data_IF_282506795116
#
_entry.id   IF_282506795116
#
_cell.length_a   1.000
_cell.length_b   1.000
_cell.length_c   1.000
_cell.angle_alpha   90.00
_cell.angle_beta   90.00
_cell.angle_gamma   90.00
#
_symmetry.space_group_name_H-M   'P 1'
#
loop_
_entity.id
_entity.type
_entity.pdbx_description
1 polymer ?
#
# COMPACT_ATOMS: atom_id res chain seq x y z
N UNK A 1 6.47 -11.09 32.02
CA UNK A 1 6.75 -10.42 30.02
C UNK A 1 5.31 -10.71 29.89
N UNK A 2 4.72 -9.36 29.72
CA UNK A 2 2.88 -9.59 29.26
C UNK A 2 3.12 -9.63 27.41
N UNK A 3 2.45 -10.99 27.70
CA UNK A 3 2.20 -11.35 25.68
C UNK A 3 1.31 -10.27 24.88
N UNK A 4 2.12 -9.32 23.49
CA UNK A 4 1.45 -8.89 23.32
C UNK A 4 0.47 -9.48 22.74
N UNK A 5 -0.83 -8.97 23.06
CA UNK A 5 -2.09 -9.23 22.02
C UNK A 5 -2.15 -9.21 20.96
N UNK A 6 -1.71 -9.75 19.96
CA UNK A 6 -1.68 -9.71 18.67
C UNK A 6 -3.46 -9.46 17.63
N UNK A 7 -3.80 -8.38 16.93
CA UNK A 7 -5.00 -8.20 15.95
C UNK A 7 -4.53 -8.11 14.98
N UNK A 8 -5.12 -8.93 14.12
CA UNK A 8 -4.70 -9.51 12.50
C UNK A 8 -6.06 -8.69 11.90
N UNK A 9 -5.62 -8.16 11.24
CA UNK A 9 -6.28 -7.32 10.15
C UNK A 9 -6.20 -7.51 8.80
N UNK A 10 -7.49 -7.78 7.98
CA UNK A 10 -7.28 -7.67 6.32
C UNK A 10 -7.51 -6.61 6.12
N UNK A 11 -6.68 -6.28 5.08
CA UNK A 11 -6.45 -5.06 3.96
C UNK A 11 -6.36 -5.56 2.75
N UNK A 12 -7.76 -5.27 1.86
CA UNK A 12 -8.15 -4.95 0.62
C UNK A 12 -7.15 -4.42 -0.17
N UNK A 13 -6.40 -5.26 -0.76
CA UNK A 13 -4.96 -5.04 -1.34
C UNK A 13 -5.30 -5.53 -2.82
N UNK A 14 -5.38 -4.53 -4.07
CA UNK A 14 -5.54 -5.31 -5.43
C UNK A 14 -3.93 -4.34 -5.94
N UNK A 15 -3.51 -5.17 -7.04
CA UNK A 15 -1.87 -4.75 -7.40
C UNK A 15 -2.22 -5.41 -9.01
N UNK A 16 -1.76 -4.45 -9.76
CA UNK A 16 -2.18 -4.81 -11.23
C UNK A 16 -1.14 -3.74 -12.39
N UNK A 17 -0.63 -4.66 -13.06
CA UNK A 17 0.37 -4.00 -13.93
C UNK A 17 -0.24 -3.11 -15.14
N UNK A 18 0.34 -2.35 -15.78
CA UNK A 18 -0.62 -1.24 -16.84
C UNK A 18 0.78 -1.38 -17.97
N UNK A 19 0.44 -2.09 -19.07
CA UNK A 19 1.52 -2.30 -20.08
C UNK A 19 1.38 -1.16 -20.56
N UNK A 20 0.59 -0.10 -21.01
CA UNK A 20 0.07 1.03 -21.79
C UNK A 20 1.17 2.09 -20.92
N UNK A 21 1.12 1.95 -19.81
CA UNK A 21 1.45 3.22 -18.67
C UNK A 21 3.47 2.46 -17.87
N UNK A 22 3.53 1.52 -18.41
CA UNK A 22 4.60 0.91 -18.05
C UNK A 22 5.16 1.37 -16.66
N UNK A 23 3.75 0.81 -15.84
CA UNK A 23 3.49 1.22 -14.47
C UNK A 23 2.67 0.17 -13.42
N UNK A 24 3.39 -0.05 -12.17
CA UNK A 24 2.17 -0.91 -11.45
C UNK A 24 1.60 0.00 -10.67
N UNK A 25 0.10 -0.12 -10.75
CA UNK A 25 -0.64 0.22 -9.99
C UNK A 25 -1.38 -0.36 -8.79
N UNK A 26 -1.57 0.03 -7.59
CA UNK A 26 -2.22 0.16 -6.57
C UNK A 26 -3.36 -0.23 -5.81
N UNK A 27 -4.43 -0.42 -5.14
CA UNK A 27 -5.72 0.00 -4.72
C UNK A 27 -5.48 -0.76 -3.22
N UNK A 28 -5.68 0.10 -2.47
CA UNK A 28 -5.60 -0.08 -0.52
C UNK A 28 -7.11 0.34 -0.27
N UNK A 29 -7.72 -0.03 -0.18
CA UNK A 29 -8.90 0.18 0.33
C UNK A 29 -9.49 1.01 -0.45
N UNK A 30 -10.04 1.34 -1.53
CA UNK A 30 -10.32 2.18 -2.48
C UNK A 30 -9.00 3.40 -2.75
N UNK A 31 -8.22 3.68 -1.76
CA UNK A 31 -7.03 4.50 -2.67
C UNK A 31 -5.97 4.03 -3.38
N UNK A 32 -6.03 4.53 -4.60
CA UNK A 32 -5.38 4.14 -6.43
C UNK A 32 -3.71 5.20 -5.86
N UNK A 33 -2.89 4.04 -5.84
CA UNK A 33 -1.51 4.64 -6.67
C UNK A 33 -0.68 4.13 -7.71
N UNK A 34 -0.03 4.25 -8.00
CA UNK A 34 0.75 3.90 -8.95
C UNK A 34 2.70 3.82 -8.50
N UNK A 35 3.07 3.13 -9.07
CA UNK A 35 4.72 3.04 -9.34
C UNK A 35 5.51 2.69 -10.78
N UNK A 36 5.94 3.30 -11.02
CA UNK A 36 6.98 3.12 -12.41
C UNK A 36 7.48 1.12 -11.84
N UNK A 37 7.48 1.19 -13.34
CA UNK A 37 8.23 -0.68 -13.49
C UNK A 37 9.84 -0.93 -12.79
N UNK A 38 10.13 0.33 -13.19
CA UNK A 38 12.02 0.56 -13.17
C UNK A 38 12.23 0.93 -12.01
N UNK A 39 13.62 -0.43 -11.23
CA UNK A 39 14.05 -0.58 -9.93
C UNK A 39 14.67 0.41 -9.67
N UNK A 40 15.45 1.40 -11.09
CA UNK A 40 16.05 2.62 -10.77
C UNK A 40 15.63 3.94 -10.35
N UNK A 41 14.15 3.55 -10.42
CA UNK A 41 13.61 4.89 -10.13
C UNK A 41 12.79 5.24 -9.06
N UNK A 42 13.79 6.25 -8.56
CA UNK A 42 13.90 6.54 -7.19
C UNK A 42 12.28 7.50 -6.70
N UNK A 43 11.62 7.81 -8.13
CA UNK A 43 10.33 8.22 -7.96
C UNK A 43 9.87 7.23 -7.64
N UNK A 44 9.22 6.42 -6.65
CA UNK A 44 8.02 5.89 -6.18
C UNK A 44 7.14 6.99 -5.76
N UNK A 45 6.14 6.83 -5.99
CA UNK A 45 4.78 7.73 -5.49
C UNK A 45 5.31 7.92 -4.28
N UNK A 46 5.36 9.01 -3.37
CA UNK A 46 5.27 9.19 -1.88
C UNK A 46 4.50 9.15 -1.25
N UNK A 47 3.47 9.10 -1.74
CA UNK A 47 1.43 8.76 -1.74
C UNK A 47 1.57 7.30 -1.04
N UNK A 48 2.64 6.55 -1.85
CA UNK A 48 1.56 4.86 -1.63
C UNK A 48 1.84 4.39 -0.44
N UNK A 49 3.06 4.53 0.51
CA UNK A 49 3.65 3.75 1.58
C UNK A 49 2.31 5.30 2.78
N UNK A 50 2.45 6.07 2.35
CA UNK A 50 1.19 7.23 3.09
C UNK A 50 0.05 6.59 3.39
N UNK A 51 -0.45 5.84 1.80
CA UNK A 51 -1.90 5.49 2.19
C UNK A 51 -1.61 4.43 2.36
N UNK A 52 -1.12 3.47 2.97
CA UNK A 52 -0.60 2.47 3.38
C UNK A 52 -0.84 2.51 4.74
N UNK A 53 0.14 3.16 5.36
CA UNK A 53 0.16 3.43 6.12
C UNK A 53 -0.78 4.30 7.09
N UNK A 54 -1.44 5.18 6.84
CA UNK A 54 -2.55 5.93 7.41
C UNK A 54 -3.68 4.62 7.91
N UNK A 55 -3.99 3.93 6.38
CA UNK A 55 -4.94 3.10 6.37
C UNK A 55 -4.43 1.56 7.83
N UNK A 56 -3.23 1.32 7.71
CA UNK A 56 -2.92 0.60 8.97
C UNK A 56 -3.01 1.24 10.36
N UNK A 57 -2.19 2.36 10.15
CA UNK A 57 -3.08 3.19 11.74
C UNK A 57 -4.02 3.36 11.76
N UNK A 58 -5.03 3.46 11.21
CA UNK A 58 -6.75 3.66 11.17
C UNK A 58 -7.27 1.93 11.37
N UNK A 59 -6.72 1.47 10.64
CA UNK A 59 -7.11 -0.28 11.41
C UNK A 59 -7.03 -0.30 12.47
N UNK A 60 -5.94 -0.13 12.95
CA UNK A 60 -5.07 -0.09 14.10
C UNK A 60 -5.78 0.15 15.28
N UNK A 61 -6.61 1.33 15.70
CA UNK A 61 -7.41 1.84 16.17
C UNK A 61 -8.82 1.52 16.56
N UNK A 62 -8.74 0.31 16.07
CA UNK A 62 -9.92 -0.38 16.46
C UNK A 62 -9.68 -1.41 17.89
#
# INVERSE_FOLDING_TARGET
MSESKTKTLSVPLSVWYNESSDSIHMNVDGKLTSVNRKPESKRGNPSLYGILEEHLKNAGKL
#
